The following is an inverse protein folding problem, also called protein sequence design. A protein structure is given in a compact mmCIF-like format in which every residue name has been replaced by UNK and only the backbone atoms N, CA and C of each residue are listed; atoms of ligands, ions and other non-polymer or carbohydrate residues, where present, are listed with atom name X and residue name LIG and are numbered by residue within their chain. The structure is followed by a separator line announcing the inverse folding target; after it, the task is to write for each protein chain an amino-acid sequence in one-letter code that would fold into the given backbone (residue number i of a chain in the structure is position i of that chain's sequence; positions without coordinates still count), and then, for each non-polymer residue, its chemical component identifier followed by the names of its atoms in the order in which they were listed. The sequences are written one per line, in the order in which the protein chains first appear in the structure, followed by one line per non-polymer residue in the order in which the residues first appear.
data_IF_774864262855
#
_entry.id   IF_774864262855
#
_cell.length_a   1.000
_cell.length_b   1.000
_cell.length_c   1.000
_cell.angle_alpha   90.00
_cell.angle_beta   90.00
_cell.angle_gamma   90.00
#
_symmetry.space_group_name_H-M   'P 1'
#
loop_
_entity.id
_entity.type
_entity.pdbx_description
1 polymer ?
#
# COMPACT_ATOMS: atom_id res chain seq x y z
N UNK A 1 50.80 -71.06 24.80
CA UNK A 1 50.10 -69.97 25.56
C UNK A 1 50.36 -69.27 24.17
N UNK A 2 49.14 -68.04 23.35
CA UNK A 2 49.01 -67.38 22.32
C UNK A 2 49.64 -66.74 22.40
N UNK A 3 51.12 -66.08 21.20
CA UNK A 3 51.39 -64.89 21.12
C UNK A 3 50.26 -63.70 20.32
N UNK A 4 50.08 -62.40 20.23
CA UNK A 4 49.64 -61.35 19.51
C UNK A 4 50.17 -60.48 19.63
N UNK A 5 50.81 -60.22 18.85
CA UNK A 5 51.67 -58.95 18.30
C UNK A 5 50.51 -58.20 18.09
N UNK A 6 50.74 -56.47 18.70
CA UNK A 6 50.09 -55.55 18.38
C UNK A 6 50.63 -54.89 16.89
N UNK A 7 49.75 -54.86 15.70
CA UNK A 7 49.79 -54.10 14.56
C UNK A 7 48.64 -52.67 14.38
N UNK A 8 49.64 -51.75 15.18
CA UNK A 8 49.16 -50.37 14.47
C UNK A 8 48.83 -49.72 13.03
N UNK A 9 47.71 -50.15 12.35
CA UNK A 9 47.29 -49.53 10.99
C UNK A 9 46.87 -48.25 11.48
N UNK A 10 47.75 -47.47 10.25
CA UNK A 10 47.19 -46.27 10.25
C UNK A 10 45.86 -46.39 9.06
N UNK A 11 45.32 -45.74 9.19
CA UNK A 11 43.94 -45.55 8.90
C UNK A 11 43.83 -43.58 8.45
N UNK A 12 44.66 -43.15 7.35
CA UNK A 12 44.42 -41.47 7.25
C UNK A 12 42.81 -42.10 6.13
N UNK A 13 41.66 -40.89 5.99
CA UNK A 13 41.51 -40.50 5.14
C UNK A 13 40.68 -38.98 6.20
N UNK A 14 40.10 -37.74 4.57
CA UNK A 14 40.05 -37.11 5.56
C UNK A 14 38.72 -35.84 5.54
N UNK A 15 38.15 -35.21 6.05
CA UNK A 15 37.33 -33.65 5.35
C UNK A 15 36.41 -33.13 6.28
N UNK A 16 37.02 -31.78 6.51
CA UNK A 16 36.04 -30.82 6.60
C UNK A 16 34.35 -31.08 6.84
N UNK A 17 33.98 -30.97 7.98
CA UNK A 17 32.60 -30.37 7.48
C UNK A 17 32.63 -29.43 9.10
N UNK A 18 32.56 -28.14 8.39
CA UNK A 18 32.24 -26.89 8.73
C UNK A 18 30.74 -26.97 9.36
N UNK A 19 30.00 -27.65 10.34
CA UNK A 19 28.85 -27.00 10.68
C UNK A 19 28.50 -25.59 10.53
N UNK A 20 28.40 -24.74 9.63
CA UNK A 20 27.32 -23.49 9.42
C UNK A 20 26.10 -23.75 10.24
N UNK A 21 25.60 -23.67 10.73
CA UNK A 21 24.30 -23.05 11.46
C UNK A 21 23.56 -22.35 10.63
N UNK A 22 22.86 -22.56 9.48
CA UNK A 22 22.42 -22.00 8.77
C UNK A 22 21.08 -21.49 9.32
N UNK A 23 20.77 -20.34 9.58
CA UNK A 23 19.54 -19.87 9.90
C UNK A 23 18.67 -20.22 8.79
N UNK A 24 17.53 -21.19 9.37
CA UNK A 24 16.76 -21.32 7.99
C UNK A 24 15.33 -20.30 8.19
N UNK A 25 15.96 -19.25 7.37
CA UNK A 25 14.97 -18.55 7.01
C UNK A 25 14.04 -19.16 6.47
N UNK A 26 13.13 -19.62 7.06
CA UNK A 26 11.82 -20.30 7.13
C UNK A 26 11.20 -19.45 5.53
N UNK A 27 11.23 -20.21 4.52
CA UNK A 27 11.14 -20.25 3.36
C UNK A 27 9.18 -20.04 3.40
N UNK A 28 8.54 -18.91 3.76
CA UNK A 28 7.72 -18.45 3.69
C UNK A 28 6.75 -18.37 2.52
N UNK A 29 6.80 -19.26 1.79
CA UNK A 29 5.52 -20.24 0.81
C UNK A 29 5.08 -18.97 0.42
N UNK A 30 4.68 -17.96 -0.48
CA UNK A 30 4.54 -16.89 -0.86
C UNK A 30 2.67 -17.42 -1.08
N UNK A 31 2.04 -17.40 0.15
CA UNK A 31 0.65 -17.60 -0.09
C UNK A 31 -0.08 -16.40 -0.99
N UNK A 32 -0.69 -16.69 -2.46
CA UNK A 32 -1.00 -15.86 -3.20
C UNK A 32 -2.14 -15.22 -1.97
N UNK A 33 -2.61 -13.61 -2.51
CA UNK A 33 -4.03 -13.23 -1.47
C UNK A 33 -5.06 -14.01 -1.93
N UNK A 34 -6.15 -13.43 -0.59
CA UNK A 34 -7.84 -14.16 -1.31
C UNK A 34 -8.29 -13.55 -2.28
N UNK A 35 -9.21 -14.38 -3.24
CA UNK A 35 -9.80 -13.37 -3.91
C UNK A 35 -10.80 -11.99 -3.70
N UNK A 36 -11.07 -13.59 -2.03
CA UNK A 36 -12.07 -11.90 -1.55
C UNK A 36 -11.76 -10.40 -1.58
N UNK A 37 -10.23 -9.92 -1.65
CA UNK A 37 -10.08 -8.69 -1.50
C UNK A 37 -9.91 -7.84 -2.79
N UNK A 38 -10.72 -7.98 -3.67
CA UNK A 38 -11.07 -7.49 -5.38
C UNK A 38 -12.54 -6.77 -4.21
N UNK A 39 -13.66 -7.92 -4.21
CA UNK A 39 -14.62 -7.27 -3.51
C UNK A 39 -14.36 -6.03 -2.83
N UNK A 40 -13.61 -6.49 -1.83
CA UNK A 40 -13.78 -5.54 -0.71
C UNK A 40 -12.85 -4.17 -0.82
N UNK A 41 -12.14 -4.40 -2.13
CA UNK A 41 -11.09 -3.23 -2.50
C UNK A 41 -12.15 -2.43 -3.08
N UNK A 42 -13.11 -2.75 -3.67
CA UNK A 42 -14.04 -2.07 -4.61
C UNK A 42 -14.83 -1.61 -3.76
N UNK A 43 -15.49 -2.24 -2.97
CA UNK A 43 -16.86 -1.38 -2.11
C UNK A 43 -15.33 -1.06 -1.17
N UNK A 44 -14.85 -0.60 -0.84
CA UNK A 44 -13.64 0.43 -0.14
C UNK A 44 -13.80 1.43 -0.34
N UNK A 45 -13.25 1.13 -2.25
CA UNK A 45 -13.16 2.65 -3.43
C UNK A 45 -14.43 3.46 -3.38
N UNK A 46 -15.66 2.31 -3.36
CA UNK A 46 -16.53 2.99 -3.71
C UNK A 46 -17.29 3.87 -2.66
N UNK A 47 -17.48 3.21 -1.29
CA UNK A 47 -17.90 4.49 -0.25
C UNK A 47 -17.04 5.24 0.34
N UNK A 48 -15.85 5.44 -0.09
CA UNK A 48 -15.13 6.28 0.01
C UNK A 48 -15.46 7.70 -0.81
N UNK A 49 -16.24 7.74 -1.92
CA UNK A 49 -16.37 8.30 -2.79
C UNK A 49 -17.71 8.99 -2.82
N UNK A 50 -18.01 10.25 -2.94
CA UNK A 50 -19.26 10.69 -3.31
C UNK A 50 -20.14 10.17 -4.12
N UNK A 51 -21.09 10.18 -4.41
CA UNK A 51 -22.15 9.65 -5.39
C UNK A 51 -21.83 7.65 -5.96
N UNK A 52 -21.25 6.90 -4.45
CA UNK A 52 -21.18 5.40 -5.29
C UNK A 52 -22.43 5.30 -6.14
N UNK A 53 -23.56 5.50 -6.14
CA UNK A 53 -24.46 5.31 -6.95
C UNK A 53 -24.21 4.99 -8.06
N UNK A 54 -23.77 6.37 -8.58
CA UNK A 54 -23.25 6.16 -9.98
C UNK A 54 -21.82 5.90 -10.60
N UNK A 55 -21.29 5.12 -9.59
CA UNK A 55 -20.07 4.74 -9.52
C UNK A 55 -19.94 3.46 -10.30
N UNK A 56 -19.07 3.41 -11.78
CA UNK A 56 -18.73 1.82 -12.29
C UNK A 56 -16.99 1.97 -11.69
N UNK A 57 -16.81 0.61 -10.86
CA UNK A 57 -15.55 0.04 -10.62
C UNK A 57 -15.36 -0.90 -11.78
N UNK A 58 -14.34 -0.89 -12.52
CA UNK A 58 -13.62 -2.64 -13.25
C UNK A 58 -13.38 -3.53 -12.22
N UNK A 59 -13.49 -4.88 -12.83
CA UNK A 59 -12.55 -5.89 -12.35
C UNK A 59 -11.32 -5.40 -11.88
N UNK A 60 -10.86 -5.58 -10.68
CA UNK A 60 -9.66 -5.39 -10.73
C UNK A 60 -8.92 -6.23 -11.64
N UNK A 61 -7.48 -5.65 -11.87
CA UNK A 61 -6.56 -6.28 -12.79
C UNK A 61 -6.62 -7.63 -12.31
N UNK A 62 -5.68 -8.89 -13.13
CA UNK A 62 -4.66 -9.75 -11.90
C UNK A 62 -3.65 -9.37 -11.32
N UNK A 63 -3.66 -9.96 -9.97
CA UNK A 63 -2.41 -9.48 -9.43
C UNK A 63 -1.09 -10.13 -9.61
N UNK A 64 -0.16 -8.44 -10.24
CA UNK A 64 0.97 -8.76 -10.40
C UNK A 64 1.93 -8.34 -9.14
N UNK A 65 2.70 -9.43 -8.98
CA UNK A 65 3.68 -9.30 -8.03
C UNK A 65 4.96 -8.45 -7.98
N UNK A 66 5.45 -7.44 -7.59
CA UNK A 66 6.61 -6.27 -7.35
C UNK A 66 7.05 -5.90 -6.05
N UNK A 67 8.70 -5.60 -6.44
CA UNK A 67 9.06 -5.35 -5.08
C UNK A 67 8.87 -3.38 -5.53
N UNK A 68 8.57 -2.47 -4.00
CA UNK A 68 8.40 -1.15 -4.47
C UNK A 68 9.16 -0.43 -3.43
N UNK A 69 9.85 1.01 -4.03
CA UNK A 69 10.87 1.80 -3.26
C UNK A 69 9.95 2.34 -1.69
N UNK A 70 10.76 2.06 -0.95
CA UNK A 70 10.07 2.84 0.63
C UNK A 70 11.22 3.54 0.76
N UNK A 71 11.02 4.20 2.07
CA UNK A 71 12.00 5.12 2.81
C UNK A 71 12.72 4.57 3.31
N UNK A 72 12.37 3.08 4.35
CA UNK A 72 13.11 2.30 5.17
C UNK A 72 14.04 1.13 4.16
N UNK A 73 13.00 0.46 3.42
CA UNK A 73 13.08 -0.51 2.95
C UNK A 73 12.42 -1.83 1.51
N UNK A 74 12.93 -1.87 0.83
CA UNK A 74 11.65 -2.45 -0.49
C UNK A 74 10.71 -3.25 0.20
N UNK A 75 9.36 -2.89 -0.30
CA UNK A 75 8.66 -3.54 0.63
C UNK A 75 7.93 -4.43 -0.72
N UNK A 76 7.93 -5.68 -0.55
CA UNK A 76 7.45 -6.55 -1.71
C UNK A 76 6.25 -7.28 -1.07
N UNK A 77 5.41 -7.15 -2.57
CA UNK A 77 3.69 -7.52 -2.13
C UNK A 77 3.09 -7.62 -3.81
N UNK A 78 1.77 -7.82 -3.73
CA UNK A 78 1.01 -7.95 -4.86
C UNK A 78 0.30 -6.60 -5.02
N UNK A 79 0.29 -5.97 -6.54
CA UNK A 79 -0.61 -4.58 -6.67
C UNK A 79 -1.64 -5.50 -8.15
N UNK A 80 -2.48 -4.40 -8.30
CA UNK A 80 -3.33 -4.57 -8.90
C UNK A 80 -4.17 -2.66 -8.99
N UNK A 81 -4.98 -2.93 -10.74
CA UNK A 81 -5.30 -1.45 -10.72
C UNK A 81 -6.86 -1.42 -11.54
N UNK A 82 -7.55 -1.29 -10.60
CA UNK A 82 -9.03 -0.78 -10.38
C UNK A 82 -9.60 0.66 -11.13
N UNK A 83 -10.08 0.71 -12.55
CA UNK A 83 -10.70 1.75 -13.11
C UNK A 83 -12.03 2.23 -12.22
N UNK A 84 -12.29 3.57 -12.05
CA UNK A 84 -13.17 3.98 -11.51
C UNK A 84 -13.66 5.26 -12.59
N UNK A 85 -15.14 4.99 -12.63
CA UNK A 85 -15.68 5.67 -13.66
C UNK A 85 -17.00 5.96 -13.28
N UNK A 86 -17.92 6.94 -13.67
CA UNK A 86 -19.03 7.22 -13.68
C UNK A 86 -20.05 6.73 -14.59
N UNK A 87 -21.06 5.69 -14.85
CA UNK A 87 -21.88 5.05 -15.77
C UNK A 87 -21.57 5.56 -16.79
N UNK A 88 -22.23 6.82 -17.08
CA UNK A 88 -21.82 7.46 -18.41
C UNK A 88 -20.92 8.18 -18.69
N UNK A 89 -19.90 7.85 -18.15
CA UNK A 89 -18.25 8.25 -18.35
C UNK A 89 -17.31 7.81 -19.08
N UNK A 90 -16.72 7.75 -20.58
CA UNK A 90 -15.66 7.30 -21.20
C UNK A 90 -14.56 7.46 -20.14
N UNK A 91 -14.52 8.22 -19.20
CA UNK A 91 -12.93 8.41 -18.68
C UNK A 91 -13.33 7.96 -17.04
N UNK A 92 -12.15 7.57 -16.85
CA UNK A 92 -11.43 6.42 -15.76
C UNK A 92 -10.19 6.97 -14.61
N UNK A 93 -10.62 7.34 -13.59
CA UNK A 93 -9.49 7.18 -12.78
C UNK A 93 -9.19 6.13 -12.25
N UNK A 94 -7.91 5.61 -12.34
CA UNK A 94 -7.15 4.64 -11.99
C UNK A 94 -7.40 4.57 -10.50
N UNK A 95 -7.15 3.41 -9.91
CA UNK A 95 -6.81 3.18 -8.45
C UNK A 95 -5.59 2.59 -8.14
N UNK A 96 -4.64 2.16 -7.70
CA UNK A 96 -3.68 1.52 -7.65
C UNK A 96 -3.83 0.77 -6.12
N UNK A 97 -3.94 -0.56 -6.23
CA UNK A 97 -4.27 -1.58 -5.18
C UNK A 97 -3.00 -2.35 -4.72
N UNK A 98 -2.65 -2.37 -3.69
CA UNK A 98 -1.41 -3.13 -3.26
C UNK A 98 -1.75 -4.18 -2.30
N UNK A 99 -1.67 -5.56 -2.21
CA UNK A 99 -2.07 -6.45 -1.72
C UNK A 99 -1.10 -7.40 -0.92
N UNK A 100 -0.93 -7.55 0.57
CA UNK A 100 0.13 -8.67 0.72
C UNK A 100 -1.19 -9.62 1.89
N UNK A 101 -0.22 -11.10 2.26
CA UNK A 101 -1.13 -11.62 3.50
C UNK A 101 -0.22 -11.93 4.47
N UNK A 102 1.27 -10.84 4.37
CA UNK A 102 2.07 -10.87 5.67
C UNK A 102 2.08 -10.09 6.61
N UNK A 103 2.12 -8.62 5.79
CA UNK A 103 1.81 -7.09 6.69
C UNK A 103 1.04 -6.21 6.24
N UNK A 104 0.42 -5.14 6.70
CA UNK A 104 0.05 -4.03 5.65
C UNK A 104 1.03 -3.35 4.98
N UNK A 105 0.22 -2.95 3.61
CA UNK A 105 0.98 -2.21 3.14
C UNK A 105 1.03 -0.95 3.55
N UNK A 106 2.87 -0.24 3.51
CA UNK A 106 3.10 0.43 3.78
C UNK A 106 2.59 1.82 2.26
N UNK A 107 1.67 2.32 2.74
CA UNK A 107 0.64 2.98 1.58
C UNK A 107 1.33 4.49 1.12
N UNK A 108 1.63 4.86 1.92
CA UNK A 108 2.20 6.48 2.24
C UNK A 108 2.94 6.26 1.65
N UNK A 109 4.11 5.28 2.00
CA UNK A 109 5.47 5.32 1.11
C UNK A 109 5.78 4.81 -0.10
N UNK A 110 4.82 3.93 -0.09
CA UNK A 110 4.94 3.20 -1.43
C UNK A 110 4.33 4.32 -2.73
N UNK A 111 3.23 5.03 -2.07
CA UNK A 111 3.08 5.84 -3.10
C UNK A 111 3.76 7.27 -3.45
N UNK A 112 4.67 7.65 -2.67
CA UNK A 112 4.85 8.58 -2.59
C UNK A 112 6.36 8.27 -3.71
N UNK A 113 6.93 7.07 -4.20
CA UNK A 113 7.58 6.61 -4.50
C UNK A 113 7.38 6.18 -6.14
N UNK A 114 6.52 5.17 -5.79
CA UNK A 114 5.78 4.53 -7.39
C UNK A 114 4.57 4.87 -7.88
N UNK A 115 3.74 5.59 -7.42
CA UNK A 115 2.88 6.15 -7.88
C UNK A 115 2.68 7.41 -8.25
N UNK A 116 2.40 7.24 -9.77
CA UNK A 116 1.52 9.03 -10.45
C UNK A 116 0.03 9.17 -10.09
N UNK A 117 -0.25 10.12 -9.19
CA UNK A 117 -1.35 10.56 -9.33
C UNK A 117 -2.26 11.24 -10.58
N UNK A 118 -3.67 10.93 -10.38
CA UNK A 118 -4.65 11.01 -12.03
C UNK A 118 -4.49 12.85 -12.00
N UNK A 119 -4.55 13.28 -12.76
CA UNK A 119 -4.55 15.07 -13.37
C UNK A 119 -5.96 15.32 -12.20
N UNK A 120 -5.70 16.34 -11.71
CA UNK A 120 -6.87 16.99 -11.23
C UNK A 120 -8.44 17.19 -11.59
N UNK A 121 -8.06 17.68 -13.52
CA UNK A 121 -9.24 17.40 -14.23
C UNK A 121 -9.93 16.12 -14.48
N UNK A 122 -8.98 14.64 -14.31
CA UNK A 122 -9.31 13.90 -14.46
C UNK A 122 -10.04 13.09 -13.13
N UNK A 123 -9.49 13.56 -12.03
CA UNK A 123 -9.76 13.25 -10.70
C UNK A 123 -11.45 13.81 -10.08
N UNK A 124 -11.52 14.86 -10.67
CA UNK A 124 -13.32 15.84 -10.46
C UNK A 124 -14.34 14.82 -11.44
N UNK A 125 -13.60 14.26 -12.59
CA UNK A 125 -14.86 13.50 -12.71
C UNK A 125 -15.80 11.84 -11.88
N UNK A 126 -15.10 11.69 -11.26
CA UNK A 126 -15.88 11.26 -9.86
C UNK A 126 -15.70 11.56 -8.87
N UNK A 127 -15.49 12.73 -8.01
CA UNK A 127 -15.38 13.43 -6.81
C UNK A 127 -15.45 14.99 -7.30
N UNK A 128 -16.81 15.40 -7.02
CA UNK A 128 -16.86 16.81 -7.70
C UNK A 128 -16.17 17.84 -6.40
N UNK A 129 -15.52 18.72 -7.16
CA UNK A 129 -14.65 20.19 -6.94
C UNK A 129 -15.57 20.40 -5.32
N UNK A 130 -16.60 20.94 -5.42
CA UNK A 130 -17.14 20.88 -4.41
C UNK A 130 -17.65 20.30 -3.08
N UNK A 131 -17.54 19.11 -3.43
CA UNK A 131 -17.32 17.87 -2.08
C UNK A 131 -15.67 17.73 -1.67
N UNK A 132 -14.77 18.27 -2.48
CA UNK A 132 -13.53 18.25 -1.76
C UNK A 132 -13.57 19.26 -1.26
N UNK A 133 -13.83 20.07 -1.63
CA UNK A 133 -13.81 21.42 -0.96
C UNK A 133 -14.53 21.72 0.47
N UNK A 134 -15.98 21.22 0.33
CA UNK A 134 -16.41 20.97 1.31
C UNK A 134 -15.91 20.16 2.90
N UNK A 135 -15.35 18.81 2.17
CA UNK A 135 -14.68 17.69 3.32
C UNK A 135 -13.97 18.69 3.52
N UNK A 136 -12.62 19.40 2.92
CA UNK A 136 -11.67 20.11 3.20
C UNK A 136 -11.79 20.95 4.39
N UNK A 137 -12.81 22.14 4.36
CA UNK A 137 -13.83 22.85 5.16
C UNK A 137 -14.43 22.37 6.25
N UNK A 138 -14.37 21.19 6.38
CA UNK A 138 -15.65 20.74 7.66
C UNK A 138 -14.77 20.29 8.68
N UNK A 139 -15.22 20.63 9.66
CA UNK A 139 -14.28 20.88 10.71
C UNK A 139 -13.63 19.75 11.56
N UNK A 140 -14.19 18.67 11.09
CA UNK A 140 -13.72 17.35 11.23
C UNK A 140 -12.17 16.76 10.28
N UNK A 141 -12.15 17.30 9.56
CA UNK A 141 -11.20 16.68 8.08
C UNK A 141 -9.73 17.71 9.05
N UNK A 142 -9.51 18.52 9.21
CA UNK A 142 -8.21 19.16 9.49
C UNK A 142 -7.24 18.79 10.39
N UNK A 143 -7.86 18.07 11.32
CA UNK A 143 -7.73 17.64 12.69
C UNK A 143 -6.40 16.16 12.32
N UNK A 144 -7.51 15.44 11.35
CA UNK A 144 -6.63 14.08 10.70
C UNK A 144 -5.69 14.06 10.04
N UNK A 145 -5.55 15.06 9.79
CA UNK A 145 -4.57 14.81 8.11
C UNK A 145 -3.30 15.53 8.42
N UNK A 146 -3.31 16.43 9.07
CA UNK A 146 -1.71 17.04 10.25
C UNK A 146 -1.42 16.42 11.44
N UNK A 147 -1.62 15.08 11.53
CA UNK A 147 -1.24 15.28 12.88
C UNK A 147 -0.27 15.73 13.77
N UNK A 148 -0.90 16.35 14.74
CA UNK A 148 0.05 17.00 15.93
C UNK A 148 0.85 18.37 15.11
N UNK A 149 0.73 19.01 14.08
CA UNK A 149 1.57 20.05 13.63
C UNK A 149 1.11 21.49 14.00
N UNK A 150 1.29 21.50 15.48
CA UNK A 150 0.76 22.97 15.92
C UNK A 150 0.90 22.77 17.96
N UNK A 151 2.22 22.45 17.97
CA UNK A 151 2.26 22.13 19.60
C UNK A 151 3.46 23.24 19.93
N UNK A 152 4.25 23.49 19.24
CA UNK A 152 5.54 24.11 19.34
C UNK A 152 5.53 25.77 17.97
N UNK A 153 4.63 26.13 16.96
CA UNK A 153 4.95 27.21 16.83
C UNK A 153 4.26 28.80 17.31
N UNK A 154 5.07 29.12 18.53
CA UNK A 154 5.03 30.48 18.63
C UNK A 154 4.23 31.53 17.22
N UNK A 155 3.13 32.02 17.59
CA UNK A 155 3.51 33.58 17.73
C UNK A 155 4.06 34.33 16.44
N UNK A 156 3.27 33.32 14.96
CA UNK A 156 3.69 34.75 13.79
C UNK A 156 2.00 34.77 13.23
N UNK A 157 2.24 35.73 12.87
CA UNK A 157 0.91 36.47 12.48
C UNK A 157 0.32 36.56 10.81
N UNK A 158 0.92 35.41 10.15
CA UNK A 158 0.90 34.82 8.81
C UNK A 158 0.24 33.50 8.58
N UNK A 159 -0.48 33.48 9.90
CA UNK A 159 -1.39 31.55 9.41
C UNK A 159 -2.75 31.87 8.99
N UNK A 160 -3.26 33.30 8.06
CA UNK A 160 -4.30 33.07 7.43
C UNK A 160 -3.82 32.86 5.52
N UNK A 161 -3.00 33.29 5.39
CA UNK A 161 -2.57 32.73 3.93
C UNK A 161 -1.92 31.59 3.63
N UNK A 162 -0.96 31.11 4.66
CA UNK A 162 -0.94 29.50 4.77
C UNK A 162 -2.01 28.62 4.89
N UNK A 163 -2.71 29.06 5.82
CA UNK A 163 -4.40 27.91 5.73
C UNK A 163 -4.63 27.85 4.61
N UNK A 164 -5.11 28.90 3.70
CA UNK A 164 -6.30 29.10 2.53
C UNK A 164 -4.79 28.27 1.51
N UNK A 165 -4.01 28.86 1.66
CA UNK A 165 -2.97 27.66 0.71
C UNK A 165 -3.00 25.99 0.83
N UNK A 166 -2.64 25.51 2.04
CA UNK A 166 -2.57 24.34 2.26
C UNK A 166 -4.29 23.50 2.12
N UNK A 167 -5.32 24.55 2.96
CA UNK A 167 -7.04 23.78 2.20
C UNK A 167 -6.60 23.90 1.18
N UNK A 168 -6.42 24.68 -0.29
CA UNK A 168 -6.43 24.85 -1.46
C UNK A 168 -5.84 23.63 -1.68
N UNK A 169 -4.77 23.34 -1.42
CA UNK A 169 -3.63 22.15 -1.68
C UNK A 169 -4.39 20.47 -1.29
N UNK A 170 -4.79 20.60 -0.31
CA UNK A 170 -5.84 19.65 0.17
C UNK A 170 -7.27 19.44 -0.53
N UNK A 171 -7.67 20.15 -0.92
CA UNK A 171 -8.87 20.30 -2.03
C UNK A 171 -8.70 20.04 -3.33
N UNK A 172 -7.26 20.23 -3.33
CA UNK A 172 -6.49 20.03 -5.06
C UNK A 172 -6.53 18.45 -5.15
N UNK A 173 -5.78 17.83 -3.70
CA UNK A 173 -5.13 16.36 -3.70
C UNK A 173 -5.50 15.70 -2.12
N UNK A 174 -6.68 15.33 -2.24
CA UNK A 174 -7.09 14.92 -1.03
C UNK A 174 -6.59 13.48 -0.86
N UNK A 175 -6.68 12.85 0.46
CA UNK A 175 -6.20 11.49 0.77
C UNK A 175 -7.19 10.34 0.05
N UNK A 176 -6.82 9.65 -0.95
CA UNK A 176 -7.87 9.55 -1.48
C UNK A 176 -7.23 7.60 -1.07
N UNK A 177 -6.55 7.15 -0.03
CA UNK A 177 -6.59 5.97 0.45
C UNK A 177 -7.17 5.55 1.30
N UNK A 178 -7.93 4.13 0.78
CA UNK A 178 -8.58 3.25 1.48
C UNK A 178 -7.92 2.00 1.71
N UNK A 179 -8.33 1.67 3.19
CA UNK A 179 -7.62 0.24 3.89
C UNK A 179 -8.80 -0.61 4.12
N UNK A 180 -7.99 -2.17 4.01
CA UNK A 180 -9.04 -3.03 4.77
C UNK A 180 -8.19 -4.37 4.42
N UNK A 181 -8.67 -5.55 5.85
CA UNK A 181 -8.77 -6.62 5.63
C UNK A 181 -9.77 -7.76 5.13
N UNK A 182 -9.57 -9.03 4.44
CA UNK A 182 -10.11 -10.02 4.29
C UNK A 182 -10.14 -11.21 4.02
N UNK A 183 -10.96 -12.29 4.02
CA UNK A 183 -10.26 -13.74 3.90
C UNK A 183 -9.72 -14.42 4.53
N UNK A 184 -9.22 -15.48 4.30
CA UNK A 184 -8.50 -16.75 4.44
C UNK A 184 -8.22 -17.27 3.58
N UNK A 185 -6.38 -16.91 3.47
CA UNK A 185 -5.65 -16.49 4.41
C UNK A 185 -5.78 -14.68 4.37
N UNK A 186 -5.32 -14.46 5.94
CA UNK A 186 -6.01 -12.86 5.87
C UNK A 186 -4.73 -12.03 5.13
N UNK A 187 -5.59 -11.50 4.34
CA UNK A 187 -5.09 -10.59 3.63
C UNK A 187 -5.36 -8.93 3.66
N UNK A 188 -4.43 -8.14 3.43
CA UNK A 188 -4.58 -6.94 3.93
C UNK A 188 -4.40 -5.93 2.28
N UNK A 189 -5.56 -5.17 1.72
CA UNK A 189 -5.06 -4.34 0.71
C UNK A 189 -5.03 -2.96 1.02
N UNK A 190 -4.06 -1.69 0.11
CA UNK A 190 -4.47 -0.41 0.75
C UNK A 190 -4.69 -0.61 -0.46
N UNK A 191 -5.65 0.83 -1.38
CA UNK A 191 -6.00 1.17 -2.47
C UNK A 191 -5.57 2.71 -2.39
N UNK A 192 -5.15 3.44 -3.28
CA UNK A 192 -5.02 5.46 -3.95
C UNK A 192 -4.87 5.41 -4.93
N UNK A 193 -6.18 6.27 -5.60
CA UNK A 193 -5.97 6.59 -6.78
C UNK A 193 -4.86 7.72 -7.35
N UNK A 194 -4.30 6.95 -8.64
CA UNK A 194 -2.93 6.71 -9.57
C UNK A 194 -2.72 5.74 -9.99
N UNK A 195 -1.73 6.00 -10.87
CA UNK A 195 -0.89 4.62 -11.51
C UNK A 195 0.27 4.14 -11.02
N UNK A 196 0.57 3.19 -11.09
CA UNK A 196 1.79 2.85 -10.82
C UNK A 196 3.06 3.40 -11.99
N UNK A 197 4.02 3.76 -11.49
CA UNK A 197 5.31 4.12 -11.88
C UNK A 197 6.06 3.00 -12.89
#
# INVERSE_FOLDING_TARGET
MKSFFKIFALGLIPAFLTSACSTFKTETRKVPPSANWQQAATHSIASSLPDSGNLVLSLPQPLSEKSFITAKEPWSGYFSQVEVHKINSITSVPYTCFVSTKEQPPIKEIARYNVTPPTLSLFYTIMPKAYLYNKAYSKSSIWDIFGHAREDDSESNDSKHNETTAQAKIAMFPETTVKGETGLPKTYFACIAGKIT
#
